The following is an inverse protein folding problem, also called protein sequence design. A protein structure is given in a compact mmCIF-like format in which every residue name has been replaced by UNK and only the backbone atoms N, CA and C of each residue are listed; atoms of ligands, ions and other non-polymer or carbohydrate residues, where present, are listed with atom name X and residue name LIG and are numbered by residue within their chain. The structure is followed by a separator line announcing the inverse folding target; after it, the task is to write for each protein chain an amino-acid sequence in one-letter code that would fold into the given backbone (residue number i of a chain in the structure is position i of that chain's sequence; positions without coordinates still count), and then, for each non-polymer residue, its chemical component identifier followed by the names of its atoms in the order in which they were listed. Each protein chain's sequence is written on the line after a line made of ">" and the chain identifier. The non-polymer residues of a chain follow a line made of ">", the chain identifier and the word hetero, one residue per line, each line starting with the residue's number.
data_IF_875346707285
#
_entry.id   IF_875346707285
#
_cell.length_a   1.000
_cell.length_b   1.000
_cell.length_c   1.000
_cell.angle_alpha   90.00
_cell.angle_beta   90.00
_cell.angle_gamma   90.00
#
_symmetry.space_group_name_H-M   'P 1'
#
loop_
_entity.id
_entity.type
_entity.pdbx_description
1 polymer ?
#
# COMPACT_ATOMS: atom_id res chain seq x y z
N UNK A 1 -4.32 31.88 23.71
CA UNK A 1 -4.08 31.21 22.49
C UNK A 1 -2.93 30.23 22.13
N UNK A 2 -3.16 28.76 21.90
CA UNK A 2 -2.56 27.43 21.98
C UNK A 2 -2.39 27.29 20.67
N UNK A 3 -1.01 27.45 20.05
CA UNK A 3 -0.62 26.62 18.71
C UNK A 3 -0.91 25.63 18.49
N UNK A 4 -1.94 25.28 17.11
CA UNK A 4 -1.98 23.53 16.88
C UNK A 4 -0.91 23.32 16.10
N UNK A 5 -0.09 22.70 16.83
CA UNK A 5 1.30 22.06 16.73
C UNK A 5 1.33 21.01 15.30
N UNK A 6 0.90 20.88 14.14
CA UNK A 6 0.59 19.90 12.70
C UNK A 6 1.20 18.62 13.28
N UNK A 7 0.36 17.53 13.49
CA UNK A 7 0.51 15.90 13.65
C UNK A 7 1.34 15.55 12.32
N UNK A 8 2.58 15.92 12.41
CA UNK A 8 3.64 15.63 10.92
C UNK A 8 3.82 14.16 11.67
N UNK A 9 3.92 13.72 13.15
CA UNK A 9 4.75 12.85 13.92
C UNK A 9 3.80 11.29 13.68
N UNK A 10 2.43 10.88 13.44
CA UNK A 10 1.67 10.36 13.13
C UNK A 10 2.24 9.63 11.97
N UNK A 11 2.43 9.83 10.66
CA UNK A 11 2.49 9.70 9.07
C UNK A 11 4.16 9.21 9.48
N UNK A 12 5.14 9.98 10.24
CA UNK A 12 6.47 9.55 10.13
C UNK A 12 6.83 8.23 11.29
N UNK A 13 6.00 8.23 12.24
CA UNK A 13 6.15 7.21 12.97
C UNK A 13 5.62 5.86 12.48
N UNK A 14 4.86 5.76 11.76
CA UNK A 14 4.11 4.68 10.78
C UNK A 14 5.11 4.28 9.98
N UNK A 15 5.69 5.69 9.12
CA UNK A 15 6.78 4.81 8.03
C UNK A 15 8.01 4.24 8.65
N UNK A 16 8.45 4.65 9.73
CA UNK A 16 9.27 3.98 10.91
C UNK A 16 9.05 2.56 11.13
N UNK A 17 7.61 2.69 11.94
CA UNK A 17 7.02 1.09 12.02
C UNK A 17 7.26 0.16 10.88
N UNK A 18 6.41 0.46 9.51
CA UNK A 18 6.83 0.01 8.33
C UNK A 18 8.59 -0.48 8.22
N UNK A 19 8.99 0.30 8.30
CA UNK A 19 10.49 0.00 8.33
C UNK A 19 11.48 -0.93 8.84
N UNK A 20 10.79 -1.11 9.96
CA UNK A 20 11.68 -2.01 11.04
C UNK A 20 10.65 -3.43 10.59
N UNK A 21 9.73 -3.65 10.70
CA UNK A 21 9.40 -5.04 9.72
C UNK A 21 10.06 -5.00 8.39
N UNK A 22 10.67 -4.42 7.44
CA UNK A 22 11.63 -4.45 6.34
C UNK A 22 12.75 -6.12 6.82
N UNK A 23 13.09 -6.07 8.03
CA UNK A 23 14.27 -6.22 8.36
C UNK A 23 14.15 -8.02 8.48
N UNK A 24 13.04 -8.47 8.98
CA UNK A 24 12.37 -9.89 8.60
C UNK A 24 12.46 -10.75 8.24
N UNK A 25 12.20 -10.32 6.72
CA UNK A 25 11.60 -11.42 5.49
C UNK A 25 12.27 -11.72 4.44
N UNK A 26 13.54 -12.10 4.83
CA UNK A 26 14.60 -12.89 3.85
C UNK A 26 14.52 -14.00 4.06
N UNK A 27 14.22 -14.91 3.85
CA UNK A 27 14.29 -16.46 3.62
C UNK A 27 13.24 -17.19 2.84
N UNK A 28 13.95 -17.58 1.39
CA UNK A 28 13.70 -18.54 0.80
C UNK A 28 12.42 -19.28 -0.13
N UNK A 29 12.35 -18.55 -1.02
CA UNK A 29 12.05 -18.93 -2.13
C UNK A 29 12.39 -18.50 -3.22
N UNK A 30 12.97 -18.75 -4.68
CA UNK A 30 13.32 -18.25 -5.75
C UNK A 30 12.62 -17.20 -5.99
N UNK A 31 13.05 -15.76 -6.04
CA UNK A 31 11.93 -14.84 -5.35
C UNK A 31 11.38 -14.33 -6.93
N UNK A 32 10.58 -14.26 -7.23
CA UNK A 32 9.94 -13.99 -8.65
C UNK A 32 10.43 -12.53 -9.00
N UNK A 33 11.04 -13.10 -10.71
CA UNK A 33 11.47 -11.63 -11.23
C UNK A 33 10.62 -10.30 -10.84
N UNK A 34 11.20 -9.17 -9.97
CA UNK A 34 10.65 -8.00 -10.00
C UNK A 34 10.43 -7.09 -11.39
N UNK A 35 9.96 -6.65 -11.54
CA UNK A 35 9.41 -5.69 -12.56
C UNK A 35 10.16 -4.51 -12.34
N UNK A 36 11.06 -4.00 -13.05
CA UNK A 36 11.73 -2.46 -12.64
C UNK A 36 10.64 -1.12 -12.61
N UNK A 37 11.19 -0.39 -11.35
CA UNK A 37 10.32 0.62 -11.44
C UNK A 37 9.34 1.38 -12.26
N UNK A 38 10.33 1.44 -13.76
CA UNK A 38 9.32 2.68 -14.49
C UNK A 38 8.02 0.93 -15.18
N UNK A 39 8.17 0.01 -15.15
CA UNK A 39 7.22 -0.69 -15.74
C UNK A 39 6.50 -0.75 -15.02
N UNK A 40 6.79 -0.86 -13.50
CA UNK A 40 5.62 -0.66 -12.35
C UNK A 40 4.77 0.49 -12.03
N UNK A 41 5.25 1.38 -12.40
CA UNK A 41 4.55 2.73 -12.65
C UNK A 41 3.98 2.72 -13.99
N UNK A 42 4.03 2.31 -15.15
CA UNK A 42 3.15 2.32 -15.81
C UNK A 42 1.68 1.23 -15.82
N UNK A 43 2.35 0.23 -15.16
CA UNK A 43 0.74 -0.73 -15.10
C UNK A 43 0.11 -0.26 -13.83
N UNK A 44 1.10 0.60 -12.51
CA UNK A 44 -0.06 1.21 -11.77
C UNK A 44 -1.20 2.10 -12.55
N UNK A 45 -0.25 3.44 -13.42
CA UNK A 45 -1.29 3.91 -14.24
C UNK A 45 -2.54 3.62 -14.65
N UNK A 46 -2.22 2.39 -15.26
CA UNK A 46 -3.44 1.46 -16.24
C UNK A 46 -3.81 0.80 -15.19
N UNK A 47 -3.45 0.31 -13.62
CA UNK A 47 -4.91 -0.25 -12.52
C UNK A 47 -5.58 1.07 -12.23
N UNK A 48 -5.12 2.19 -11.71
CA UNK A 48 -5.80 3.42 -11.43
C UNK A 48 -6.71 3.63 -12.55
N UNK A 49 -6.77 3.25 -13.61
CA UNK A 49 -7.78 3.57 -15.09
C UNK A 49 -8.70 2.44 -14.82
N UNK A 50 -8.36 1.40 -14.29
CA UNK A 50 -9.25 0.02 -14.31
C UNK A 50 -9.54 0.18 -13.02
N UNK A 51 -9.40 0.66 -11.84
CA UNK A 51 -9.46 0.57 -10.53
C UNK A 51 -9.64 -0.52 -9.51
N UNK A 52 -8.35 -1.25 -9.36
CA UNK A 52 -7.91 -2.32 -9.08
C UNK A 52 -6.41 -3.09 -9.18
N UNK A 53 -5.99 -3.97 -8.36
CA UNK A 53 -4.78 -4.17 -8.80
C UNK A 53 -4.94 -5.85 -8.87
N UNK A 54 -4.02 -6.46 -9.28
CA UNK A 54 -4.56 -7.65 -9.29
C UNK A 54 -3.01 -8.58 -8.33
N UNK A 55 -3.40 -8.55 -7.12
CA UNK A 55 -2.41 -8.62 -5.42
C UNK A 55 -2.19 -10.03 -5.64
N UNK A 56 -1.13 -10.75 -5.07
CA UNK A 56 -1.20 -12.40 -4.65
C UNK A 56 -1.27 -11.73 -3.20
N UNK A 57 -2.55 -12.60 -2.34
CA UNK A 57 -2.87 -12.51 -1.38
C UNK A 57 -1.39 -13.69 -0.30
N UNK A 58 -1.26 -13.68 1.07
CA UNK A 58 -0.39 -14.38 2.13
C UNK A 58 -0.80 -15.73 1.91
N UNK A 59 -1.74 -16.10 1.32
CA UNK A 59 -2.27 -17.96 0.80
C UNK A 59 -1.70 -18.24 -0.19
N UNK A 60 -0.94 -17.08 -1.32
CA UNK A 60 -0.60 -17.74 -2.49
C UNK A 60 -1.19 -17.54 -3.67
N UNK A 61 -2.50 -17.20 -3.30
CA UNK A 61 -4.00 -16.75 -4.24
C UNK A 61 -3.97 -15.35 -5.21
N UNK A 62 -3.67 -15.31 -6.31
CA UNK A 62 -3.94 -13.54 -6.89
C UNK A 62 -5.42 -13.44 -7.00
N UNK A 63 -5.57 -12.37 -5.80
CA UNK A 63 -6.74 -11.70 -6.05
C UNK A 63 -7.08 -10.16 -6.56
N UNK A 64 -8.14 -10.09 -7.26
CA UNK A 64 -8.64 -8.61 -7.86
C UNK A 64 -8.74 -7.63 -6.10
N UNK A 65 -7.64 -6.63 -6.25
CA UNK A 65 -7.65 -5.62 -4.88
C UNK A 65 -8.19 -4.30 -5.66
N UNK A 66 -9.29 -4.40 -5.40
CA UNK A 66 -9.90 -2.59 -5.74
C UNK A 66 -9.69 -1.45 -4.64
N UNK A 67 -9.09 0.00 -5.59
CA UNK A 67 -8.78 0.93 -5.15
C UNK A 67 -9.66 1.58 -3.95
N UNK A 68 -11.18 1.06 -3.87
CA UNK A 68 -12.10 1.52 -2.71
C UNK A 68 -11.57 0.56 -1.87
N UNK A 69 -11.16 -0.66 -1.74
CA UNK A 69 -11.02 -1.34 -0.86
C UNK A 69 -9.70 -0.68 -0.08
N UNK A 70 -8.79 -0.74 -0.24
CA UNK A 70 -7.54 0.24 -0.37
C UNK A 70 -7.93 1.10 0.50
N UNK A 71 -8.69 2.27 -0.07
CA UNK A 71 -9.26 3.35 0.83
C UNK A 71 -9.96 3.22 1.75
N UNK A 72 -10.73 2.70 2.01
CA UNK A 72 -11.79 2.16 3.06
C UNK A 72 -10.27 1.63 3.97
N UNK A 73 -9.51 0.65 3.95
CA UNK A 73 -8.58 0.49 4.76
C UNK A 73 -7.83 1.67 5.47
N UNK A 74 -7.38 2.27 4.44
CA UNK A 74 -6.44 4.04 4.73
C UNK A 74 -7.82 4.61 5.93
N UNK A 75 -8.91 4.81 5.40
CA UNK A 75 -9.76 5.66 6.07
C UNK A 75 -9.84 5.08 7.54
N UNK A 76 -10.36 4.07 7.78
CA UNK A 76 -10.64 3.08 8.63
C UNK A 76 -9.16 3.05 9.88
N UNK A 77 -7.89 3.05 9.37
CA UNK A 77 -6.66 3.58 9.91
C UNK A 77 -6.51 5.03 10.11
N UNK A 78 -7.22 6.15 9.52
CA UNK A 78 -6.82 7.19 9.70
C UNK A 78 -8.24 7.78 10.64
N UNK A 79 -9.43 6.88 10.42
CA UNK A 79 -10.33 7.01 12.11
C UNK A 79 -10.21 6.82 13.22
N UNK A 80 -9.12 5.86 13.19
CA UNK A 80 -8.64 5.18 14.89
C UNK A 80 -7.93 5.98 14.86
N UNK A 81 -6.74 6.82 14.67
CA UNK A 81 -5.97 8.03 14.75
C UNK A 81 -6.49 9.71 14.90
N UNK A 82 -7.69 9.23 15.06
CA UNK A 82 -8.82 10.61 14.39
C UNK A 82 -8.07 11.53 13.75
N UNK A 83 -7.73 11.31 12.58
CA UNK A 83 -7.38 11.60 11.37
C UNK A 83 -8.48 11.84 10.34
N UNK A 84 -8.52 12.62 9.29
CA UNK A 84 -9.73 13.09 8.58
C UNK A 84 -9.97 11.91 7.73
N UNK A 85 -10.69 11.40 6.81
CA UNK A 85 -10.77 10.32 5.88
C UNK A 85 -9.60 10.99 4.30
N UNK A 86 -9.28 9.95 3.23
CA UNK A 86 -8.71 10.78 2.47
C UNK A 86 -9.27 11.59 1.49
N UNK A 87 -9.08 11.86 0.90
CA UNK A 87 -9.26 12.97 -0.20
C UNK A 87 -9.21 12.11 -1.47
N UNK A 88 -10.42 12.22 -2.12
CA UNK A 88 -10.18 10.97 -3.57
C UNK A 88 -9.29 11.39 -4.43
N UNK A 89 -8.29 12.23 -4.65
CA UNK A 89 -7.25 11.55 -5.30
C UNK A 89 -5.88 11.70 -4.66
N UNK A 90 -6.02 11.33 -3.21
CA UNK A 90 -4.93 11.63 -2.45
C UNK A 90 -4.40 9.78 -2.58
N UNK A 91 -4.69 8.88 -2.64
CA UNK A 91 -4.70 7.35 -2.68
C UNK A 91 -3.93 7.07 -4.12
N UNK A 92 -3.97 7.84 -5.32
CA UNK A 92 -3.09 7.37 -5.90
C UNK A 92 -1.45 7.78 -5.87
N UNK A 93 -1.51 9.14 -5.05
CA UNK A 93 -0.37 9.58 -4.80
C UNK A 93 0.37 8.63 -3.66
N UNK A 94 -0.47 8.21 -2.44
CA UNK A 94 0.02 7.35 -1.44
C UNK A 94 0.86 5.97 -2.12
N UNK A 95 0.07 5.05 -2.71
CA UNK A 95 0.42 3.84 -3.51
C UNK A 95 1.51 4.23 -4.42
N UNK A 96 1.53 5.77 -5.19
CA UNK A 96 2.76 5.45 -5.79
C UNK A 96 4.13 5.78 -4.95
N UNK A 97 3.44 6.51 -3.80
CA UNK A 97 4.90 6.59 -2.75
C UNK A 97 5.41 5.20 -2.82
N UNK A 98 4.23 3.85 -1.64
CA UNK A 98 4.67 2.80 -1.09
C UNK A 98 5.28 2.41 -2.33
N UNK A 99 4.96 2.51 -3.92
CA UNK A 99 5.99 1.66 -4.34
C UNK A 99 7.33 2.50 -4.96
N UNK A 100 7.33 3.39 -4.84
CA UNK A 100 8.59 4.50 -4.93
C UNK A 100 9.91 3.99 -3.56
N UNK A 101 8.72 3.68 -2.39
CA UNK A 101 9.72 2.94 -1.16
C UNK A 101 10.05 1.29 -0.85
N UNK A 102 9.55 0.96 -2.40
CA UNK A 102 9.22 -0.48 -2.14
C UNK A 102 8.59 -1.55 -0.97
N UNK A 103 7.28 -0.61 -0.59
CA UNK A 103 6.42 -1.28 0.04
C UNK A 103 5.49 -2.42 -0.70
N UNK A 104 5.10 -1.61 -2.28
CA UNK A 104 4.52 -2.64 -2.87
C UNK A 104 5.39 -2.95 -4.16
N UNK A 105 5.66 -4.51 -4.89
CA UNK A 105 6.63 -4.22 -5.88
C UNK A 105 5.75 -5.28 -6.82
N UNK A 106 5.90 -5.16 -8.02
CA UNK A 106 5.28 -5.71 -9.31
C UNK A 106 6.11 -6.63 -9.90
N UNK A 107 5.87 -8.20 -9.80
CA UNK A 107 6.34 -9.19 -10.61
C UNK A 107 6.54 -9.35 -11.89
N UNK A 108 7.20 -9.27 -12.95
CA UNK A 108 7.45 -9.33 -14.15
C UNK A 108 5.78 -9.94 -15.14
N UNK A 109 5.21 -10.59 -14.13
CA UNK A 109 3.85 -11.25 -14.70
C UNK A 109 2.68 -9.99 -14.55
N UNK A 110 2.98 -9.08 -13.96
CA UNK A 110 1.78 -8.26 -13.56
C UNK A 110 1.37 -8.37 -12.28
N UNK A 111 1.54 -9.59 -11.82
CA UNK A 111 0.78 -9.37 -10.62
C UNK A 111 1.58 -8.72 -9.55
N UNK A 112 0.92 -8.12 -8.40
CA UNK A 112 1.64 -7.13 -7.19
C UNK A 112 2.00 -7.97 -5.98
N UNK A 113 2.83 -7.79 -5.25
CA UNK A 113 3.04 -8.01 -3.74
C UNK A 113 3.31 -6.82 -3.14
N UNK A 114 1.56 -6.76 -2.33
CA UNK A 114 1.38 -5.90 -1.43
C UNK A 114 1.23 -5.88 0.09
N UNK A 115 1.80 -5.01 1.11
CA UNK A 115 1.33 -5.13 2.17
C UNK A 115 -0.25 -6.36 2.98
N UNK A 116 -0.38 -7.24 3.33
CA UNK A 116 -1.50 -8.26 3.72
C UNK A 116 -2.51 -7.15 4.69
N UNK A 117 -2.23 -6.51 4.80
CA UNK A 117 -3.17 -5.83 5.76
C UNK A 117 -4.58 -4.87 4.88
N UNK A 118 -3.62 -4.68 3.54
CA UNK A 118 -4.84 -4.51 2.28
C UNK A 118 -5.71 -5.54 2.14
N UNK A 119 -5.54 -6.89 2.65
CA UNK A 119 -6.64 -7.87 2.24
C UNK A 119 -7.07 -8.09 3.55
N UNK A 120 -7.33 -7.32 5.13
CA UNK A 120 -8.19 -7.25 6.27
C UNK A 120 -9.39 -6.55 5.55
N UNK A 121 -10.43 -7.46 5.43
CA UNK A 121 -11.88 -6.65 6.00
C UNK A 121 -11.48 -6.70 7.07
N UNK A 122 -12.40 -5.14 6.99
CA UNK A 122 -12.96 -4.17 8.25
C UNK A 122 -13.63 -5.68 8.95
N UNK A 123 -13.66 -6.50 9.50
CA UNK A 123 -14.90 -6.86 10.60
C UNK A 123 -15.56 -6.05 11.14
N UNK A 124 -16.49 -5.52 10.88
CA UNK A 124 -18.09 -4.24 11.91
C UNK A 124 -17.77 -5.69 13.07
#
# INVERSE_FOLDING_TARGET
>A
MTSKQRNTSSRAAKMRRQAKARGARSTRTPSPKLASLSESLKAFEQACAVGYLSAIHPDGHVQQLSFDRIRDHFNAAFAADGESPLAPDELATLLAADLREGEMAMRTDGVWAVHESYFATSEV
#
